data_IF_524305337453
#
_entry.id   IF_524305337453
#
_cell.length_a   1.000
_cell.length_b   1.000
_cell.length_c   1.000
_cell.angle_alpha   90.00
_cell.angle_beta   90.00
_cell.angle_gamma   90.00
#
_symmetry.space_group_name_H-M   'P 1'
#
loop_
_entity.id
_entity.type
_entity.pdbx_description
1 polymer ?
#
# COMPACT_ATOMS: atom_id res chain seq x y z
N UNK A 1 -78.56 32.54 -13.24
CA UNK A 1 -78.42 32.94 -12.16
C UNK A 1 -78.39 32.20 -11.00
N UNK A 2 -77.39 31.68 -10.30
CA UNK A 2 -77.61 31.24 -9.23
C UNK A 2 -77.62 29.54 -8.79
N UNK A 3 -76.98 28.33 -8.24
CA UNK A 3 -76.09 28.75 -7.10
C UNK A 3 -75.36 27.19 -7.07
N UNK A 4 -74.35 27.04 -6.49
CA UNK A 4 -73.29 25.56 -6.44
C UNK A 4 -73.54 24.88 -5.02
N UNK A 5 -73.85 23.67 -4.84
CA UNK A 5 -72.55 23.19 -4.11
C UNK A 5 -73.33 21.75 -3.53
N UNK A 6 -72.37 20.65 -3.72
CA UNK A 6 -71.97 19.23 -2.96
C UNK A 6 -73.02 18.71 -2.35
N UNK A 7 -72.87 17.73 -1.72
CA UNK A 7 -72.29 16.19 -2.01
C UNK A 7 -72.89 15.78 -1.21
N UNK A 8 -72.46 14.07 -1.63
CA UNK A 8 -72.22 12.58 -0.57
C UNK A 8 -72.25 11.53 -1.23
N UNK A 9 -71.67 10.73 -2.33
CA UNK A 9 -70.48 9.84 -1.23
C UNK A 9 -71.25 8.52 -2.09
N UNK A 10 -70.85 7.82 -3.15
CA UNK A 10 -70.96 6.36 -3.40
C UNK A 10 -69.72 6.00 -4.18
N UNK A 11 -69.46 4.92 -4.23
CA UNK A 11 -68.29 4.07 -4.52
C UNK A 11 -66.69 4.42 -4.28
N UNK A 12 -66.27 3.55 -3.85
CA UNK A 12 -64.56 3.85 -3.42
C UNK A 12 -64.25 2.49 -2.78
N UNK A 13 -64.25 1.54 -3.97
CA UNK A 13 -62.79 1.02 -4.41
C UNK A 13 -62.10 0.53 -3.32
N UNK A 14 -61.70 -0.40 -3.18
CA UNK A 14 -60.25 -1.45 -2.82
C UNK A 14 -59.06 -0.58 -3.26
N UNK A 15 -58.29 -0.13 -2.84
CA UNK A 15 -56.86 0.30 -2.90
C UNK A 15 -55.82 -0.33 -1.70
N UNK A 16 -55.78 -1.44 -2.33
CA UNK A 16 -54.67 -2.06 -1.39
C UNK A 16 -53.41 -1.80 -1.82
N UNK A 17 -52.96 -1.06 -0.97
CA UNK A 17 -51.50 -0.11 -0.97
C UNK A 17 -50.23 -1.43 -1.00
N UNK A 18 -49.98 -2.02 -1.89
CA UNK A 18 -48.66 -2.88 -1.84
C UNK A 18 -47.47 -2.01 -1.91
N UNK A 19 -47.14 -1.56 -0.58
CA UNK A 19 -45.91 -1.06 -0.64
C UNK A 19 -44.27 -2.35 -0.49
N UNK A 20 -44.17 -2.09 -2.33
CA UNK A 20 -43.32 -2.88 -2.44
C UNK A 20 -41.66 -2.13 -1.42
N UNK A 21 -40.91 -2.68 -0.41
CA UNK A 21 -40.14 -2.08 -0.20
C UNK A 21 -39.38 -3.32 -1.18
N UNK A 22 -38.63 -2.91 -2.30
CA UNK A 22 -37.52 -2.98 -2.69
C UNK A 22 -36.56 -2.44 -1.54
N UNK A 23 -36.13 -3.41 -0.73
CA UNK A 23 -35.12 -3.82 0.13
C UNK A 23 -34.00 -4.57 -1.57
N UNK A 24 -33.31 -3.00 -1.70
CA UNK A 24 -32.13 -3.23 -3.00
C UNK A 24 -31.03 -3.99 -1.54
N UNK A 25 -31.22 -5.94 -2.44
CA UNK A 25 -30.30 -6.31 -1.81
C UNK A 25 -29.12 -5.77 -2.40
N UNK A 26 -28.12 -5.55 -1.92
CA UNK A 26 -26.83 -4.96 -2.35
C UNK A 26 -26.34 -6.51 -3.00
N UNK A 27 -26.26 -6.57 -4.02
CA UNK A 27 -25.57 -8.18 -4.23
C UNK A 27 -24.09 -7.84 -3.82
N UNK A 28 -24.07 -9.05 -3.08
CA UNK A 28 -22.37 -9.30 -2.85
C UNK A 28 -21.49 -9.82 -3.58
N UNK A 29 -21.37 -8.61 -4.90
CA UNK A 29 -20.18 -9.34 -5.81
C UNK A 29 -19.06 -9.45 -4.91
N UNK A 30 -18.83 -10.75 -4.89
CA UNK A 30 -17.22 -11.35 -4.14
C UNK A 30 -16.29 -11.21 -5.25
N UNK A 31 -15.37 -10.32 -5.11
CA UNK A 31 -14.47 -9.90 -5.76
C UNK A 31 -13.65 -11.25 -6.38
N UNK A 32 -13.60 -11.18 -7.64
CA UNK A 32 -12.61 -12.25 -8.40
C UNK A 32 -11.17 -12.25 -8.28
N UNK A 33 -10.78 -13.21 -7.29
CA UNK A 33 -9.61 -12.87 -7.21
C UNK A 33 -8.44 -13.88 -8.08
N UNK A 34 -9.39 -14.71 -9.20
CA UNK A 34 -8.03 -14.39 -10.44
C UNK A 34 -7.95 -13.84 -11.61
N UNK A 35 -9.06 -12.62 -11.47
CA UNK A 35 -8.16 -11.45 -12.28
C UNK A 35 -8.62 -10.42 -12.18
N UNK A 36 -6.86 -10.21 -12.27
CA UNK A 36 -6.63 -8.59 -10.97
C UNK A 36 -7.10 -7.28 -11.99
N UNK A 37 -7.31 -6.46 -10.93
CA UNK A 37 -7.69 -5.36 -11.77
C UNK A 37 -6.75 -4.60 -12.80
N UNK A 38 -7.39 -3.46 -13.69
CA UNK A 38 -6.60 -2.52 -14.38
C UNK A 38 -5.52 -1.84 -13.55
N UNK A 39 -4.27 -2.32 -13.89
CA UNK A 39 -3.00 -1.03 -13.20
C UNK A 39 -3.30 0.26 -12.86
N UNK A 40 -3.44 0.88 -11.70
CA UNK A 40 -3.37 1.84 -11.56
C UNK A 40 -2.47 2.02 -10.12
N UNK A 41 -1.52 3.23 -10.70
CA UNK A 41 -0.86 3.65 -9.48
C UNK A 41 -1.42 4.18 -8.05
N UNK A 42 -1.02 3.34 -7.23
CA UNK A 42 -1.80 3.67 -5.59
C UNK A 42 -1.92 5.14 -4.97
N UNK A 43 -0.93 5.64 -5.35
CA UNK A 43 -1.04 7.08 -5.13
C UNK A 43 -2.25 8.27 -5.64
N UNK A 44 -2.23 7.53 -6.69
CA UNK A 44 -3.64 8.45 -7.55
C UNK A 44 -5.11 7.89 -6.97
N UNK A 45 -4.93 6.95 -6.38
CA UNK A 45 -5.83 6.19 -5.23
C UNK A 45 -6.22 6.88 -4.01
N UNK A 46 -4.74 7.15 -2.81
CA UNK A 46 -4.61 7.54 -1.41
C UNK A 46 -3.79 8.25 -1.88
N UNK A 47 -3.33 9.58 -2.15
CA UNK A 47 -2.01 10.11 -1.69
C UNK A 47 -0.90 10.07 -0.57
N UNK A 48 -0.31 8.87 0.01
CA UNK A 48 0.18 8.40 0.90
C UNK A 48 1.75 9.49 0.94
N UNK A 49 1.98 9.75 2.17
CA UNK A 49 2.91 11.00 2.15
C UNK A 49 4.15 10.68 2.02
N UNK A 50 4.98 11.28 1.19
CA UNK A 50 6.46 10.60 1.50
C UNK A 50 7.37 11.00 2.72
N UNK A 51 8.09 10.30 3.05
CA UNK A 51 9.01 10.07 4.76
C UNK A 51 10.22 11.13 3.89
N UNK A 52 10.76 10.81 2.88
CA UNK A 52 11.71 11.42 2.46
C UNK A 52 11.64 12.57 2.59
N UNK A 53 12.40 13.46 3.72
CA UNK A 53 12.52 15.14 3.39
C UNK A 53 13.67 15.48 2.50
N UNK A 54 13.33 16.46 2.23
CA UNK A 54 14.81 17.41 1.77
C UNK A 54 16.33 16.80 2.44
N UNK A 55 16.08 17.21 3.43
CA UNK A 55 17.52 16.89 4.27
C UNK A 55 18.18 15.41 4.38
N UNK A 56 17.01 14.62 4.21
CA UNK A 56 17.01 13.20 4.49
C UNK A 56 17.62 12.61 2.66
N UNK A 57 16.81 12.93 1.87
CA UNK A 57 17.23 13.29 0.88
C UNK A 57 18.90 14.06 -0.10
N UNK A 58 19.65 14.72 1.11
CA UNK A 58 20.69 15.35 0.67
C UNK A 58 21.43 14.07 1.23
N UNK A 59 21.31 14.21 2.60
CA UNK A 59 22.25 12.72 3.70
C UNK A 59 22.41 11.58 2.93
N UNK A 60 20.87 11.09 1.99
CA UNK A 60 21.13 9.45 1.52
C UNK A 60 21.32 9.46 -0.25
N UNK A 61 21.82 10.97 -0.24
CA UNK A 61 22.01 11.34 -1.90
C UNK A 61 22.58 10.13 -2.66
N UNK A 62 23.13 9.28 -2.34
CA UNK A 62 24.14 8.21 -3.13
C UNK A 62 23.32 7.31 -3.65
N UNK A 63 22.02 6.64 -2.56
CA UNK A 63 20.99 5.87 -2.79
C UNK A 63 20.08 6.75 -3.57
N UNK A 64 19.71 8.00 -3.67
CA UNK A 64 18.68 8.80 -4.68
C UNK A 64 18.82 8.75 -5.92
N UNK A 65 20.16 8.37 -6.74
CA UNK A 65 20.63 8.53 -7.86
C UNK A 65 19.64 7.05 -8.96
N UNK A 66 19.33 7.98 -10.22
CA UNK A 66 18.64 7.00 -10.69
C UNK A 66 20.00 6.39 -11.74
N UNK A 67 19.23 5.09 -11.43
CA UNK A 67 20.38 3.84 -12.24
C UNK A 67 20.95 4.54 -13.47
N UNK A 68 21.95 3.85 -13.91
CA UNK A 68 23.07 4.22 -14.50
C UNK A 68 21.96 4.39 -15.96
N UNK A 69 22.05 4.42 -17.29
CA UNK A 69 21.42 4.25 -18.37
C UNK A 69 22.08 3.23 -18.66
N UNK A 70 21.20 2.15 -19.53
CA UNK A 70 21.61 0.50 -20.27
C UNK A 70 22.89 0.87 -20.60
N UNK A 71 23.83 0.36 -20.69
CA UNK A 71 25.23 0.55 -21.56
C UNK A 71 24.63 0.56 -23.17
N UNK A 72 25.12 1.20 -23.79
CA UNK A 72 25.00 1.59 -25.36
C UNK A 72 26.13 0.76 -26.10
N UNK A 73 25.33 -0.57 -26.27
CA UNK A 73 25.82 -2.00 -26.78
C UNK A 73 25.73 -1.58 -28.34
N UNK A 74 26.00 -1.73 -29.25
CA UNK A 74 26.39 -1.75 -30.42
C UNK A 74 24.74 -2.83 -31.12
N UNK A 75 24.22 -2.19 -31.34
CA UNK A 75 23.01 -3.18 -32.41
C UNK A 75 22.95 -4.75 -32.21
N UNK A 76 22.89 -5.30 -30.87
CA UNK A 76 21.84 -6.48 -30.46
C UNK A 76 21.23 -6.18 -29.35
N UNK A 77 19.67 -7.20 -29.84
CA UNK A 77 18.63 -7.66 -28.69
C UNK A 77 19.41 -7.46 -27.39
N UNK A 78 18.89 -6.75 -26.60
CA UNK A 78 19.75 -6.56 -25.12
C UNK A 78 19.20 -8.08 -24.66
N UNK A 79 20.28 -8.71 -24.20
CA UNK A 79 19.94 -10.03 -23.30
C UNK A 79 19.82 -9.85 -21.64
N UNK A 80 18.64 -9.28 -21.85
CA UNK A 80 17.91 -9.50 -20.35
C UNK A 80 18.05 -10.61 -19.67
N UNK A 81 19.33 -10.37 -18.69
CA UNK A 81 19.61 -11.40 -17.83
C UNK A 81 18.44 -11.12 -16.69
N UNK A 82 17.70 -12.13 -16.18
CA UNK A 82 16.57 -12.02 -15.34
C UNK A 82 16.61 -11.01 -14.05
N UNK A 83 17.66 -10.02 -13.75
CA UNK A 83 17.01 -9.01 -13.09
C UNK A 83 15.80 -8.48 -12.86
N UNK A 84 14.61 -8.57 -11.74
CA UNK A 84 13.71 -7.99 -11.46
C UNK A 84 13.67 -6.52 -12.17
N UNK A 85 13.53 -6.12 -13.21
CA UNK A 85 13.69 -4.83 -13.84
C UNK A 85 12.15 -4.52 -13.44
N UNK A 86 11.73 -3.71 -12.72
CA UNK A 86 10.37 -3.15 -12.73
C UNK A 86 10.62 -2.01 -14.12
N UNK A 87 9.54 -2.45 -14.73
CA UNK A 87 9.17 -1.01 -15.90
C UNK A 87 9.30 0.05 -15.74
N UNK A 88 9.99 1.24 -16.22
CA UNK A 88 10.94 2.34 -16.64
C UNK A 88 9.05 3.23 -15.78
N UNK A 89 8.23 3.09 -16.13
CA UNK A 89 7.06 3.97 -15.46
C UNK A 89 6.88 3.71 -14.23
N UNK A 90 7.33 2.80 -13.48
CA UNK A 90 7.51 2.17 -11.78
C UNK A 90 8.70 3.20 -10.94
N UNK A 91 9.72 3.63 -11.80
CA UNK A 91 10.88 3.96 -11.38
C UNK A 91 11.11 5.42 -10.37
N UNK A 92 9.64 5.76 -10.52
CA UNK A 92 9.06 6.82 -9.21
C UNK A 92 8.80 6.84 -8.29
N UNK A 93 8.02 5.06 -8.35
CA UNK A 93 6.98 5.01 -6.93
C UNK A 93 7.83 4.52 -6.00
N UNK A 94 8.75 3.63 -6.19
CA UNK A 94 9.36 2.77 -5.25
C UNK A 94 10.69 2.94 -4.99
N UNK A 95 10.96 3.85 -3.83
CA UNK A 95 12.69 4.48 -3.88
C UNK A 95 13.62 2.76 -3.69
N UNK A 96 14.71 2.95 -4.55
CA UNK A 96 15.93 2.33 -3.83
C UNK A 96 15.76 1.47 -2.85
N UNK A 97 15.72 0.06 -2.15
CA UNK A 97 15.76 -0.38 -1.42
C UNK A 97 16.70 0.31 -0.14
N UNK A 98 18.21 0.73 -0.37
CA UNK A 98 19.21 0.90 0.40
C UNK A 98 18.93 2.78 0.49
N UNK A 99 18.26 3.65 -0.32
CA UNK A 99 17.62 5.07 -0.14
C UNK A 99 16.65 4.82 1.55
N UNK A 100 15.53 3.77 1.23
CA UNK A 100 14.65 3.53 2.65
C UNK A 100 15.79 2.89 3.80
N UNK A 101 16.70 2.41 3.29
CA UNK A 101 17.86 1.80 5.21
C UNK A 101 18.27 3.02 5.28
N UNK A 102 19.11 3.88 4.38
CA UNK A 102 19.28 5.15 5.03
C UNK A 102 19.16 5.61 5.34
N UNK A 103 17.34 6.13 4.63
CA UNK A 103 16.64 7.06 5.80
C UNK A 103 16.62 6.09 7.32
N UNK A 104 15.88 5.01 7.35
CA UNK A 104 15.53 4.18 8.80
C UNK A 104 16.74 4.82 9.68
N UNK A 105 18.14 4.67 9.21
CA UNK A 105 19.38 4.74 10.21
C UNK A 105 19.41 5.54 10.51
N UNK A 106 19.95 6.77 9.27
CA UNK A 106 19.51 8.25 10.02
C UNK A 106 18.38 8.55 11.14
N UNK A 107 17.40 8.46 11.09
CA UNK A 107 16.28 8.71 11.71
C UNK A 107 15.76 7.57 12.68
N UNK A 108 17.02 6.83 12.84
CA UNK A 108 16.95 5.45 14.46
C UNK A 108 15.63 4.89 13.82
N UNK A 109 14.82 4.95 12.82
CA UNK A 109 13.46 4.11 12.84
C UNK A 109 13.94 2.56 12.90
N UNK A 110 14.93 2.49 12.39
CA UNK A 110 16.02 1.05 12.59
C UNK A 110 17.21 1.46 13.67
N UNK A 111 17.09 0.58 14.74
CA UNK A 111 18.14 0.88 15.88
C UNK A 111 19.17 0.52 15.20
N UNK A 112 19.96 -0.05 15.74
CA UNK A 112 21.58 -0.22 15.96
C UNK A 112 21.60 -1.64 15.73
N UNK A 113 20.79 -2.49 16.64
CA UNK A 113 20.58 -3.52 17.07
C UNK A 113 19.52 -4.43 15.43
N UNK A 114 19.47 -3.22 14.60
CA UNK A 114 18.60 -3.83 13.10
C UNK A 114 17.00 -4.19 13.50
N UNK A 115 16.72 -3.70 14.79
CA UNK A 115 14.75 -3.89 14.87
C UNK A 115 14.17 -2.56 14.87
N UNK A 116 13.20 -2.64 14.03
CA UNK A 116 12.34 -1.54 14.00
C UNK A 116 11.96 -0.70 15.51
N UNK A 117 11.78 0.75 15.44
CA UNK A 117 11.26 1.28 16.73
C UNK A 117 10.28 2.07 16.10
N UNK A 118 9.30 2.01 16.96
CA UNK A 118 7.33 2.47 16.80
C UNK A 118 7.83 3.69 17.05
N UNK A 119 8.76 4.60 17.99
CA UNK A 119 8.20 5.81 18.71
C UNK A 119 9.34 6.81 18.04
N UNK A 120 10.52 6.48 17.11
CA UNK A 120 10.78 6.71 16.02
C UNK A 120 10.80 7.19 14.96
N UNK A 121 9.71 6.06 14.78
CA UNK A 121 8.55 6.28 13.27
C UNK A 121 7.58 7.02 13.51
N UNK A 122 6.92 6.94 15.01
CA UNK A 122 6.16 8.34 15.54
C UNK A 122 6.81 9.66 15.31
N UNK A 123 7.69 9.66 15.46
CA UNK A 123 8.55 11.24 15.71
C UNK A 123 8.94 11.60 14.04
N UNK A 124 9.39 10.65 13.39
CA UNK A 124 9.25 10.81 11.37
C UNK A 124 8.00 11.22 11.58
N UNK A 125 7.18 10.85 11.27
CA UNK A 125 5.83 11.20 10.94
C UNK A 125 5.83 12.50 11.39
N UNK A 126 5.63 12.74 12.60
CA UNK A 126 5.37 14.19 13.09
C UNK A 126 6.59 15.50 12.86
N UNK A 127 7.67 15.07 11.68
CA UNK A 127 8.26 15.88 10.81
C UNK A 127 7.68 15.77 9.79
N UNK A 128 7.51 14.83 9.01
CA UNK A 128 6.96 14.76 7.62
C UNK A 128 5.23 14.59 7.11
N UNK A 129 4.62 14.52 7.90
CA UNK A 129 2.75 14.19 8.05
C UNK A 129 2.06 14.90 9.02
N UNK A 130 2.90 16.52 9.55
CA UNK A 130 2.34 17.46 9.75
C UNK A 130 0.81 17.82 10.08
N UNK A 131 0.75 18.14 8.42
CA UNK A 131 -0.44 18.96 8.27
C UNK A 131 -1.88 17.86 7.91
N UNK A 132 -1.46 16.48 8.39
CA UNK A 132 -2.32 15.43 8.30
C UNK A 132 -2.37 14.57 9.40
N UNK A 133 -2.73 14.51 10.60
CA UNK A 133 -2.88 13.85 11.97
C UNK A 133 -3.64 12.51 11.46
N UNK A 134 -4.56 12.65 11.10
CA UNK A 134 -5.25 11.21 10.43
C UNK A 134 -4.67 10.52 9.75
N UNK A 135 -3.48 10.94 8.76
CA UNK A 135 -3.10 9.80 7.97
C UNK A 135 -1.66 9.55 8.85
N UNK A 136 -1.45 10.57 9.64
CA UNK A 136 0.03 10.35 10.62
C UNK A 136 -0.23 9.36 11.48
N UNK A 137 -1.79 8.90 11.94
CA UNK A 137 -2.05 8.33 13.28
C UNK A 137 -2.53 6.44 12.09
N UNK A 138 -2.93 6.67 10.90
CA UNK A 138 -3.00 5.52 10.22
C UNK A 138 -1.41 4.54 9.83
N UNK A 139 -0.59 5.78 9.71
CA UNK A 139 0.92 5.39 9.51
C UNK A 139 1.67 4.39 10.58
N UNK A 140 1.23 5.13 11.63
CA UNK A 140 1.82 4.78 13.24
C UNK A 140 1.01 3.43 13.56
N UNK A 141 0.01 2.91 13.30
CA UNK A 141 -0.33 1.83 13.65
C UNK A 141 -0.68 0.84 12.45
N UNK A 142 0.02 1.17 11.14
CA UNK A 142 0.39 0.19 10.03
C UNK A 142 1.70 0.03 10.37
N UNK A 143 2.76 0.85 11.07
CA UNK A 143 3.77 0.46 11.71
C UNK A 143 4.15 -0.26 12.76
N UNK A 144 3.36 -0.42 13.30
CA UNK A 144 3.23 -1.09 14.31
C UNK A 144 2.13 -2.53 13.94
N UNK A 145 1.72 -2.50 13.37
CA UNK A 145 1.45 -4.00 12.77
C UNK A 145 2.41 -4.96 11.91
N UNK A 146 3.17 -3.70 11.29
CA UNK A 146 3.95 -4.07 10.36
C UNK A 146 5.09 -4.71 10.92
N UNK A 147 5.71 -4.17 11.83
CA UNK A 147 6.68 -4.75 12.52
C UNK A 147 6.17 -6.01 13.49
N UNK A 148 5.14 -6.43 13.91
CA UNK A 148 4.82 -7.66 14.33
C UNK A 148 4.81 -8.52 12.91
N UNK A 149 4.20 -8.25 12.33
CA UNK A 149 4.42 -9.16 10.66
C UNK A 149 6.06 -9.60 10.23
N UNK A 150 6.58 -8.67 10.43
CA UNK A 150 7.97 -8.81 10.55
C UNK A 150 8.64 -9.16 11.47
N UNK A 151 8.50 -9.67 12.54
CA UNK A 151 9.16 -10.23 13.69
C UNK A 151 8.58 -11.83 13.74
N UNK A 152 7.47 -12.05 13.25
CA UNK A 152 6.73 -13.52 12.96
C UNK A 152 7.54 -14.04 11.68
N UNK A 153 7.70 -13.23 10.50
CA UNK A 153 8.42 -13.24 9.59
C UNK A 153 9.88 -14.24 10.07
N UNK A 154 10.71 -13.23 10.78
CA UNK A 154 11.85 -13.12 10.84
C UNK A 154 12.22 -14.65 11.86
N UNK A 155 11.36 -15.06 12.66
CA UNK A 155 10.72 -16.26 13.22
C UNK A 155 10.98 -17.88 12.33
N UNK A 156 10.02 -17.60 11.90
CA UNK A 156 9.65 -18.35 10.94
C UNK A 156 10.55 -19.08 9.85
N UNK A 157 11.73 -17.69 9.53
CA UNK A 157 13.04 -17.67 8.53
C UNK A 157 13.85 -18.20 9.71
N UNK A 158 14.19 -18.05 10.49
CA UNK A 158 15.31 -18.48 11.67
C UNK A 158 14.60 -19.99 11.51
N UNK A 159 13.66 -20.56 12.09
CA UNK A 159 13.17 -21.60 12.17
C UNK A 159 13.60 -22.43 10.67
N UNK A 160 13.41 -21.75 9.84
CA UNK A 160 13.99 -22.40 8.54
C UNK A 160 15.24 -22.85 8.25
N UNK A 161 15.86 -21.52 8.77
CA UNK A 161 17.71 -21.57 8.66
C UNK A 161 18.07 -22.94 9.58
N UNK A 162 17.63 -23.15 10.52
CA UNK A 162 18.12 -24.29 11.55
C UNK A 162 17.44 -25.31 11.30
N UNK A 163 16.32 -25.69 10.27
CA UNK A 163 15.77 -26.77 9.25
C UNK A 163 16.92 -27.07 8.29
N UNK A 164 16.96 -26.39 7.49
CA UNK A 164 17.79 -26.19 6.07
C UNK A 164 18.94 -25.53 5.82
N UNK A 165 20.45 -26.38 6.15
CA UNK A 165 21.72 -25.81 5.99
C UNK A 165 21.88 -25.14 4.46
N UNK A 166 20.75 -25.73 3.21
CA UNK A 166 21.62 -25.05 1.97
C UNK A 166 20.79 -23.56 2.14
N UNK A 167 19.46 -23.71 2.42
CA UNK A 167 18.56 -22.12 3.06
C UNK A 167 19.44 -21.02 3.49
N UNK A 168 20.40 -21.58 4.78
CA UNK A 168 20.79 -20.88 5.60
C UNK A 168 22.00 -19.76 4.40
N UNK A 169 22.53 -21.21 3.85
CA UNK A 169 24.06 -20.76 2.47
C UNK A 169 23.47 -19.50 1.19
N UNK A 170 22.38 -19.97 0.98
CA UNK A 170 21.31 -19.16 -0.14
C UNK A 170 21.50 -18.03 0.67
N UNK A 171 21.06 -17.86 1.71
CA UNK A 171 20.59 -16.49 2.17
C UNK A 171 21.32 -15.70 2.80
N UNK A 172 22.92 -16.56 2.96
CA UNK A 172 24.04 -15.79 3.13
C UNK A 172 24.60 -15.12 2.03
N UNK A 173 24.27 -15.68 0.92
CA UNK A 173 25.25 -15.05 -0.02
C UNK A 173 24.28 -14.12 -0.94
N UNK A 174 23.31 -14.73 -0.59
CA UNK A 174 22.31 -13.36 -1.25
C UNK A 174 22.45 -11.92 -0.49
N UNK A 175 22.81 -12.20 0.78
CA UNK A 175 23.06 -10.97 1.96
C UNK A 175 24.45 -10.56 1.74
N UNK A 176 25.42 -11.37 1.01
CA UNK A 176 26.93 -10.63 0.95
C UNK A 176 26.97 -10.13 -0.42
N UNK A 177 26.08 -10.47 -1.07
CA UNK A 177 25.71 -9.47 -2.58
C UNK A 177 24.88 -8.61 -2.51
N UNK A 178 24.43 -8.36 -2.01
CA UNK A 178 23.33 -7.19 -1.51
C UNK A 178 23.70 -5.62 -0.81
N UNK A 179 23.92 -4.80 -1.76
CA UNK A 179 24.37 -3.97 -1.34
C UNK A 179 24.16 -2.93 -0.08
N UNK A 180 22.94 -3.51 0.76
CA UNK A 180 21.83 -2.73 1.91
C UNK A 180 21.07 -4.14 2.64
N UNK A 181 20.47 -4.02 3.23
CA UNK A 181 20.01 -4.85 3.84
C UNK A 181 18.69 -4.38 3.14
N UNK A 182 17.77 -5.54 2.69
CA UNK A 182 16.07 -5.15 1.97
C UNK A 182 15.04 -5.31 3.46
N UNK A 183 15.33 -5.34 4.46
CA UNK A 183 14.17 -5.31 5.68
C UNK A 183 13.84 -3.95 5.62
N UNK A 184 14.42 -2.74 5.74
CA UNK A 184 13.30 -1.61 6.16
C UNK A 184 12.75 -0.94 4.51
N UNK A 185 13.02 -1.84 3.48
CA UNK A 185 12.37 -1.30 2.18
C UNK A 185 11.44 -2.48 2.48
N UNK A 186 11.44 -3.69 2.75
CA UNK A 186 10.23 -4.88 3.22
C UNK A 186 9.29 -4.04 4.07
N UNK A 187 9.58 -3.52 5.11
CA UNK A 187 8.95 -3.12 6.07
C UNK A 187 8.40 -1.93 5.55
N UNK A 188 8.39 -0.95 5.07
CA UNK A 188 8.18 0.36 4.25
C UNK A 188 6.87 -0.32 3.34
N UNK A 189 6.88 -1.38 2.49
CA UNK A 189 6.51 -1.50 1.64
C UNK A 189 4.88 -2.26 1.96
N UNK A 190 5.42 -2.93 2.98
CA UNK A 190 3.91 -3.43 4.28
C UNK A 190 3.06 -1.87 5.18
N UNK A 191 3.81 -1.00 5.30
CA UNK A 191 3.49 -0.03 5.83
C UNK A 191 2.46 0.98 4.91
N UNK A 192 3.02 1.04 3.73
CA UNK A 192 2.66 2.06 2.66
C UNK A 192 0.96 0.86 1.94
N UNK A 193 1.21 -0.08 2.32
CA UNK A 193 0.08 -1.42 2.01
C UNK A 193 -1.12 -1.04 2.56
N UNK A 194 -0.53 -1.28 4.07
CA UNK A 194 -1.71 -1.19 5.17
C UNK A 194 -2.33 -0.19 5.39
N UNK A 195 -1.28 1.16 5.25
CA UNK A 195 -1.74 3.01 4.88
C UNK A 195 -2.85 2.99 3.95
N UNK A 196 -2.67 2.46 2.65
CA UNK A 196 -3.18 2.25 1.45
C UNK A 196 -4.91 1.47 1.74
N UNK A 197 -4.88 0.32 2.50
CA UNK A 197 -6.17 -0.40 2.59
C UNK A 197 -6.45 0.44 3.75
N UNK A 198 -6.10 1.37 4.66
CA UNK A 198 -7.24 2.09 5.60
C UNK A 198 -6.78 3.77 5.41
N UNK A 199 -7.18 3.96 3.68
CA UNK A 199 -6.89 5.23 3.70
C UNK A 199 -8.07 6.05 3.99
N UNK A 200 -7.84 7.59 4.55
CA UNK A 200 -9.07 8.16 5.18
C UNK A 200 -10.05 8.32 3.45
N UNK A 201 -11.32 8.23 4.06
CA UNK A 201 -12.19 8.58 2.81
C UNK A 201 -12.23 10.38 2.38
N UNK A 202 -11.44 10.70 3.45
CA UNK A 202 -11.09 12.40 2.68
C UNK A 202 -10.26 12.72 1.77
N UNK A 203 -9.16 11.80 1.99
CA UNK A 203 -8.74 11.91 0.49
C UNK A 203 -8.66 10.88 -0.29
N UNK A 204 -9.52 9.85 0.02
CA UNK A 204 -9.48 8.85 -1.38
C UNK A 204 -10.16 8.88 -2.33
N UNK A 205 -9.40 8.82 -3.81
CA UNK A 205 -9.89 8.88 -4.81
C UNK A 205 -11.20 8.08 -5.32
N UNK A 206 -12.73 8.14 -4.99
CA UNK A 206 -13.81 7.49 -5.49
C UNK A 206 -13.87 7.11 -6.26
N UNK A 207 -13.36 6.76 -7.37
CA UNK A 207 -13.36 6.37 -8.82
C UNK A 207 -13.31 4.81 -8.81
N UNK A 208 -14.23 4.37 -9.84
CA UNK A 208 -14.10 2.85 -10.18
C UNK A 208 -13.03 2.16 -10.18
N UNK A 209 -12.40 2.50 -10.80
CA UNK A 209 -10.70 1.78 -10.42
C UNK A 209 -10.47 1.82 -9.24
N UNK A 210 -10.08 2.58 -8.67
CA UNK A 210 -9.49 2.63 -7.58
C UNK A 210 -10.69 2.29 -6.60
N UNK A 211 -11.40 2.47 -6.76
CA UNK A 211 -12.49 1.35 -5.21
C UNK A 211 -12.21 -0.74 -6.15
N UNK A 212 -12.21 -1.08 -6.77
CA UNK A 212 -12.21 -2.56 -7.36
C UNK A 212 -10.48 -2.61 -7.23
N UNK A 213 -9.91 -1.66 -7.05
CA UNK A 213 -8.24 -2.17 -6.35
C UNK A 213 -8.33 -1.95 -4.99
N UNK A 214 -8.75 -1.38 -4.64
CA UNK A 214 -9.01 -2.03 -3.04
C UNK A 214 -9.92 -2.90 -2.37
N UNK A 215 -10.91 -3.16 -3.27
CA UNK A 215 -11.47 -4.43 -2.79
C UNK A 215 -10.94 -5.94 -3.32
N UNK A 216 -10.16 -5.51 -4.03
CA UNK A 216 -9.21 -5.95 -4.83
C UNK A 216 -7.96 -6.56 -3.47
N UNK A 217 -7.20 -5.82 -3.35
CA UNK A 217 -6.60 -6.05 -2.21
C UNK A 217 -6.74 -6.61 -0.82
N UNK A 218 -8.01 -5.80 -0.44
CA UNK A 218 -8.80 -6.27 1.07
C UNK A 218 -9.24 -7.37 0.95
N UNK A 219 -9.88 -8.39 -0.29
CA UNK A 219 -10.71 -9.83 -0.26
C UNK A 219 -9.70 -10.75 -0.65
N UNK A 220 -8.52 -10.43 -1.61
CA UNK A 220 -7.71 -11.29 -2.25
C UNK A 220 -6.67 -11.39 -0.97
N UNK A 221 -6.20 -12.24 -0.59
CA UNK A 221 -5.13 -12.36 -0.22
C UNK A 221 -3.94 -12.99 -1.18
N UNK A 222 -2.57 -12.41 -1.09
CA UNK A 222 -1.61 -11.88 -2.12
C UNK A 222 -1.83 -13.66 -2.40
N UNK A 223 -1.75 -13.90 -3.81
CA UNK A 223 -1.31 -15.31 -4.34
C UNK A 223 0.30 -15.47 -4.62
#
# INVERSE_FOLDING_TARGET
>A
MSQASNMKANFGCFIVIFVCVCYASAEDESVDCTKPPRFIPLHMCCPVPDLSTEELMEQCAEFAKPPPPPPIGRGGPAKFEHSHHHPPHMRGLHPHPCLIECIFNKTEVIGENGEPDVDKFSALLDTTVKDNEEMAAIMEEAFEECTEKASELKAKIAEKISKYPEFAEKMANHRMQAACSPFGAMLMTCVNMETFKNCPASVWNDSTECNTVRDFINECKRV
#
